data_IF_661385286653
#
_entry.id   IF_661385286653
#
_cell.length_a   1.000
_cell.length_b   1.000
_cell.length_c   1.000
_cell.angle_alpha   90.00
_cell.angle_beta   90.00
_cell.angle_gamma   90.00
#
_symmetry.space_group_name_H-M   'P 1'
#
loop_
_entity.id
_entity.type
_entity.pdbx_description
1 polymer ?
#
# COMPACT_ATOMS: atom_id res chain seq x y z
N UNK A 1 -17.22 -26.47 3.22
CA UNK A 1 -17.11 -27.08 4.72
C UNK A 1 -16.34 -27.85 5.35
N UNK A 2 -15.90 -27.91 6.47
CA UNK A 2 -14.30 -27.67 6.52
C UNK A 2 -13.51 -29.01 6.93
N UNK A 3 -12.42 -28.52 6.92
CA UNK A 3 -10.91 -30.02 7.73
C UNK A 3 -10.08 -28.80 8.24
N UNK A 4 -10.66 -28.36 9.65
CA UNK A 4 -9.27 -28.00 10.63
C UNK A 4 -8.13 -29.39 11.05
N UNK A 5 -7.18 -29.37 10.45
CA UNK A 5 -6.19 -29.70 11.85
C UNK A 5 -4.83 -29.07 12.54
N UNK A 6 -5.60 -27.93 13.43
CA UNK A 6 -4.42 -27.88 14.75
C UNK A 6 -4.26 -29.42 15.91
N UNK A 7 -3.99 -29.66 15.73
CA UNK A 7 -3.55 -30.93 17.05
C UNK A 7 -2.63 -32.23 16.26
N UNK A 8 -1.44 -31.70 16.98
CA UNK A 8 0.04 -32.20 17.11
C UNK A 8 0.65 -31.40 17.44
N UNK A 9 1.42 -31.08 18.50
CA UNK A 9 1.45 -32.22 19.76
C UNK A 9 1.65 -31.22 21.12
N UNK A 10 1.00 -31.28 22.10
CA UNK A 10 0.95 -32.43 23.69
C UNK A 10 2.09 -32.98 23.56
N UNK A 11 3.31 -31.83 24.09
CA UNK A 11 4.01 -31.69 25.58
C UNK A 11 3.54 -31.51 26.74
N UNK A 12 2.54 -31.98 27.13
CA UNK A 12 2.40 -32.03 28.82
C UNK A 12 3.73 -32.56 29.16
N UNK A 13 4.09 -31.59 30.39
CA UNK A 13 4.32 -32.33 31.67
C UNK A 13 5.11 -31.66 32.96
N UNK A 14 4.01 -31.21 33.43
CA UNK A 14 4.33 -30.06 34.77
C UNK A 14 5.43 -30.92 35.95
N UNK A 15 6.65 -30.80 36.32
CA UNK A 15 7.13 -31.43 37.57
C UNK A 15 7.63 -29.73 37.71
N UNK A 16 7.13 -29.47 39.04
CA UNK A 16 7.23 -30.01 40.54
C UNK A 16 8.23 -28.73 41.72
N UNK A 17 8.17 -28.79 42.11
CA UNK A 17 8.07 -28.28 43.46
C UNK A 17 9.65 -27.09 43.69
N UNK A 18 9.25 -25.73 43.98
CA UNK A 18 9.85 -25.11 45.09
C UNK A 18 9.36 -23.91 44.83
N UNK A 19 8.65 -22.97 46.39
CA UNK A 19 8.79 -23.10 47.16
C UNK A 19 7.93 -21.81 47.73
N UNK A 20 7.13 -21.92 48.77
CA UNK A 20 6.55 -20.81 49.42
C UNK A 20 5.41 -21.00 49.71
N UNK A 21 4.80 -21.22 51.03
CA UNK A 21 3.57 -21.28 51.84
C UNK A 21 3.38 -19.69 51.86
N UNK A 22 1.83 -19.74 51.96
CA UNK A 22 0.97 -18.48 52.99
C UNK A 22 -0.43 -18.44 52.24
N UNK A 23 -1.49 -19.39 53.27
CA UNK A 23 -3.29 -18.87 53.29
C UNK A 23 -3.55 -17.93 53.03
N UNK A 24 -4.60 -17.74 52.23
CA UNK A 24 -5.68 -17.14 52.58
C UNK A 24 -6.66 -16.91 51.47
N UNK A 25 -8.01 -17.13 51.51
CA UNK A 25 -9.03 -16.60 51.32
C UNK A 25 -9.53 -17.15 50.16
N UNK A 26 -10.58 -17.79 49.42
CA UNK A 26 -11.87 -17.24 49.44
C UNK A 26 -12.45 -16.97 48.04
N UNK A 27 -12.89 -18.00 47.42
CA UNK A 27 -13.99 -17.74 46.17
C UNK A 27 -14.13 -16.48 45.39
N UNK A 28 -13.44 -16.22 44.49
CA UNK A 28 -14.09 -15.29 43.90
C UNK A 28 -14.17 -15.27 42.10
N UNK A 29 -15.83 -16.17 41.91
CA UNK A 29 -16.43 -15.45 41.19
C UNK A 29 -15.77 -14.67 39.88
N UNK A 30 -16.07 -15.88 38.76
CA UNK A 30 -15.74 -15.75 37.28
C UNK A 30 -16.22 -14.29 36.55
N UNK A 31 -15.73 -13.25 36.48
CA UNK A 31 -16.19 -12.09 35.47
C UNK A 31 -15.48 -12.57 34.54
N UNK A 32 -15.84 -12.68 32.93
CA UNK A 32 -15.81 -12.50 32.25
C UNK A 32 -15.13 -11.60 31.69
N UNK A 33 -14.03 -10.87 31.29
CA UNK A 33 -13.25 -10.01 30.81
C UNK A 33 -13.67 -10.36 29.46
N UNK A 34 -14.56 -8.83 29.70
CA UNK A 34 -14.85 -8.54 28.12
C UNK A 34 -13.55 -7.69 27.22
N UNK A 35 -12.91 -8.46 26.56
CA UNK A 35 -12.02 -8.11 25.58
C UNK A 35 -12.80 -7.22 24.75
N UNK A 36 -12.55 -5.70 24.82
CA UNK A 36 -12.84 -4.79 23.66
C UNK A 36 -11.84 -5.09 22.71
N UNK A 37 -12.62 -5.79 21.78
CA UNK A 37 -11.92 -5.86 20.10
C UNK A 37 -11.42 -4.38 19.28
N UNK A 38 -10.41 -4.05 19.78
CA UNK A 38 -9.53 -2.85 18.87
C UNK A 38 -10.60 -3.02 17.18
N UNK A 39 -11.15 -2.11 16.83
CA UNK A 39 -11.64 -1.81 15.34
C UNK A 39 -10.35 -1.77 14.70
N UNK A 40 -10.31 -2.92 13.57
CA UNK A 40 -9.24 -2.55 13.07
C UNK A 40 -8.80 -1.55 12.01
N UNK A 41 -8.00 -0.82 12.14
CA UNK A 41 -7.58 0.21 11.53
C UNK A 41 -7.51 0.18 10.14
N UNK A 42 -8.71 0.53 9.87
CA UNK A 42 -9.47 0.89 7.95
C UNK A 42 -7.60 0.80 6.87
N UNK A 43 -7.82 -0.33 6.89
CA UNK A 43 -6.34 0.11 5.53
C UNK A 43 -6.67 0.98 4.71
N UNK A 44 -5.44 1.82 4.29
CA UNK A 44 -5.45 3.07 3.65
C UNK A 44 -6.19 2.79 2.06
N UNK A 45 -6.84 2.96 1.61
CA UNK A 45 -7.26 2.71 0.42
C UNK A 45 -6.52 3.41 -0.59
N UNK A 46 -5.39 2.64 -1.27
CA UNK A 46 -4.09 3.31 -2.10
C UNK A 46 -5.26 3.23 -3.51
N UNK A 47 -6.14 4.51 -4.37
CA UNK A 47 -6.54 4.85 -5.34
C UNK A 47 -5.59 4.97 -5.93
N UNK A 48 -5.42 4.23 -6.87
CA UNK A 48 -4.05 4.22 -8.05
C UNK A 48 -5.29 5.36 -9.25
N UNK A 49 -4.46 6.54 -9.42
CA UNK A 49 -4.86 7.59 -9.78
C UNK A 49 -5.09 7.32 -11.10
N UNK A 50 -6.15 7.09 -12.21
CA UNK A 50 -6.78 6.56 -13.28
C UNK A 50 -7.60 7.45 -14.09
N UNK A 51 -7.27 7.63 -14.98
CA UNK A 51 -8.56 8.32 -15.87
C UNK A 51 -9.32 7.57 -17.34
N UNK A 52 -9.82 6.95 -17.10
CA UNK A 52 -10.53 6.27 -18.57
C UNK A 52 -11.31 6.85 -19.36
N UNK A 53 -11.32 6.84 -20.68
CA UNK A 53 -11.52 7.86 -22.11
C UNK A 53 -12.07 6.25 -23.13
N UNK A 54 -12.94 7.05 -24.15
CA UNK A 54 -13.52 5.88 -24.50
C UNK A 54 -13.01 6.48 -26.41
N UNK A 55 -12.37 5.50 -27.13
CA UNK A 55 -12.35 5.66 -28.59
C UNK A 55 -12.41 4.66 -29.27
N UNK A 56 -13.80 5.00 -29.68
CA UNK A 56 -14.34 4.20 -30.61
C UNK A 56 -15.13 3.03 -29.52
N UNK A 57 -14.81 1.88 -29.90
CA UNK A 57 -15.28 0.91 -29.18
C UNK A 57 -14.20 0.57 -28.02
N UNK A 58 -13.03 1.34 -28.11
CA UNK A 58 -11.95 0.75 -27.28
C UNK A 58 -12.19 1.56 -26.02
N UNK A 59 -11.46 1.68 -24.72
CA UNK A 59 -11.53 1.83 -23.22
C UNK A 59 -10.39 1.72 -23.18
N UNK A 60 -9.77 2.91 -23.24
CA UNK A 60 -8.53 2.86 -22.54
C UNK A 60 -8.26 3.73 -21.15
N UNK A 61 -7.94 3.10 -20.33
CA UNK A 61 -7.51 3.38 -18.99
C UNK A 61 -6.12 4.17 -18.81
N UNK A 62 -5.64 5.63 -18.27
CA UNK A 62 -4.39 5.49 -18.26
C UNK A 62 -4.17 5.51 -17.20
N UNK A 63 -3.14 5.16 -16.78
CA UNK A 63 -2.68 4.64 -15.03
C UNK A 63 -1.72 5.30 -14.56
N UNK A 64 -1.11 6.34 -13.74
CA UNK A 64 -0.34 6.57 -13.44
C UNK A 64 0.89 5.85 -12.50
N UNK A 65 1.65 6.09 -12.74
CA UNK A 65 2.72 4.86 -12.14
C UNK A 65 3.81 5.40 -11.34
N UNK A 66 4.27 7.05 -11.44
CA UNK A 66 4.20 8.09 -10.04
C UNK A 66 5.10 8.59 -11.14
N UNK A 67 6.18 9.58 -10.48
CA UNK A 67 6.89 10.74 -11.44
C UNK A 67 8.30 10.97 -10.60
N UNK A 68 9.35 11.19 -11.91
CA UNK A 68 10.77 11.78 -11.29
C UNK A 68 10.90 13.15 -12.19
N UNK A 69 11.74 13.90 -11.13
CA UNK A 69 11.63 15.10 -11.25
C UNK A 69 13.48 15.34 -11.91
N UNK A 70 13.61 15.22 -13.19
CA UNK A 70 14.50 15.54 -13.70
C UNK A 70 15.30 16.96 -14.20
N UNK A 71 16.99 16.78 -13.67
CA UNK A 71 17.25 18.32 -13.27
C UNK A 71 17.60 18.82 -14.71
N UNK A 72 18.14 20.05 -14.88
CA UNK A 72 17.95 20.54 -15.86
C UNK A 72 18.73 20.35 -17.14
N UNK A 73 20.26 19.59 -16.13
CA UNK A 73 21.58 19.29 -17.33
C UNK A 73 21.28 18.05 -17.70
N UNK A 74 19.75 16.85 -17.41
CA UNK A 74 19.57 15.86 -17.52
C UNK A 74 18.84 15.76 -19.48
N UNK A 75 19.22 17.11 -20.01
CA UNK A 75 18.89 17.37 -21.11
C UNK A 75 19.56 17.06 -22.27
N UNK A 76 20.21 16.05 -22.90
CA UNK A 76 20.98 16.26 -23.76
C UNK A 76 20.65 17.45 -25.30
N UNK A 77 21.87 18.07 -26.08
CA UNK A 77 21.50 18.78 -26.98
C UNK A 77 20.62 20.75 -26.51
N UNK A 78 21.14 20.66 -24.88
CA UNK A 78 20.98 22.26 -24.52
C UNK A 78 20.98 22.23 -23.62
N UNK A 79 21.86 23.79 -22.99
CA UNK A 79 21.95 24.08 -21.46
C UNK A 79 21.16 23.73 -20.30
N UNK A 80 21.05 24.02 -19.44
CA UNK A 80 20.34 23.89 -17.93
C UNK A 80 19.57 24.49 -18.25
N UNK A 81 20.28 25.89 -18.51
CA UNK A 81 19.35 27.66 -19.06
C UNK A 81 18.49 27.47 -19.59
N UNK A 82 18.79 26.86 -21.04
CA UNK A 82 18.12 26.98 -22.06
C UNK A 82 16.74 26.08 -21.79
N UNK A 83 16.59 24.97 -20.70
CA UNK A 83 15.95 24.21 -20.28
C UNK A 83 14.78 24.58 -19.07
N UNK A 84 15.87 25.08 -18.35
CA UNK A 84 14.40 26.01 -17.39
C UNK A 84 14.17 27.19 -17.66
N UNK A 85 14.32 28.11 -18.57
CA UNK A 85 13.57 29.08 -19.53
C UNK A 85 12.56 28.49 -20.10
N UNK A 86 12.81 27.37 -20.93
CA UNK A 86 11.41 26.87 -21.83
C UNK A 86 10.18 25.95 -20.48
N UNK A 87 10.65 25.20 -19.44
CA UNK A 87 10.00 25.12 -17.78
C UNK A 87 9.51 26.39 -17.74
N UNK A 88 10.08 27.54 -17.44
CA UNK A 88 9.42 29.03 -16.94
C UNK A 88 8.27 29.18 -17.86
N UNK A 89 8.20 29.37 -19.31
CA UNK A 89 7.37 29.31 -20.18
C UNK A 89 6.23 28.41 -20.29
N UNK A 90 6.26 27.25 -19.66
CA UNK A 90 5.80 26.60 -20.01
C UNK A 90 4.99 26.27 -18.31
N UNK A 91 5.12 26.88 -17.33
CA UNK A 91 4.85 26.71 -15.97
C UNK A 91 4.95 25.71 -15.33
N UNK A 92 5.97 24.78 -16.26
CA UNK A 92 6.36 23.66 -15.53
C UNK A 92 7.96 23.49 -14.01
N UNK A 93 8.21 24.55 -14.51
CA UNK A 93 9.79 24.94 -13.35
C UNK A 93 9.18 24.65 -11.96
N UNK A 94 10.86 23.83 -11.36
CA UNK A 94 10.31 23.82 -10.35
C UNK A 94 11.93 23.33 -9.70
N UNK A 95 12.05 23.63 -8.55
CA UNK A 95 13.73 24.10 -7.95
C UNK A 95 14.71 22.25 -8.02
N UNK A 96 13.18 21.24 -8.39
CA UNK A 96 14.08 19.91 -8.25
C UNK A 96 13.99 19.59 -10.06
N UNK A 97 13.88 20.63 -10.84
CA UNK A 97 13.88 20.19 -12.49
C UNK A 97 12.13 20.46 -12.90
N UNK A 98 12.57 19.40 -13.67
CA UNK A 98 11.25 19.09 -14.45
C UNK A 98 10.15 17.83 -13.87
N UNK A 99 9.48 17.84 -13.89
CA UNK A 99 8.40 16.83 -13.12
C UNK A 99 8.07 15.69 -14.66
N UNK A 100 8.56 14.36 -14.67
CA UNK A 100 8.17 13.71 -15.44
C UNK A 100 7.24 12.37 -15.09
N UNK A 101 6.11 12.66 -16.06
CA UNK A 101 4.78 11.88 -15.12
C UNK A 101 5.18 9.98 -16.13
N UNK A 102 5.15 9.12 -15.54
CA UNK A 102 4.64 7.37 -16.34
C UNK A 102 3.76 7.42 -15.76
N UNK A 103 3.35 7.25 -17.24
CA UNK A 103 1.60 6.51 -17.28
C UNK A 103 2.28 4.79 -18.53
N UNK A 104 0.77 4.39 -17.86
CA UNK A 104 0.87 3.07 -18.54
C UNK A 104 -0.68 2.94 -19.32
N UNK A 105 -0.85 2.34 -19.94
CA UNK A 105 -2.19 3.01 -20.76
C UNK A 105 -2.48 0.89 -21.17
N UNK A 106 -3.42 0.88 -19.81
CA UNK A 106 -4.85 -0.48 -20.54
C UNK A 106 -5.85 0.24 -21.21
N UNK A 107 -5.53 -0.73 -22.53
CA UNK A 107 -6.72 -1.06 -23.59
C UNK A 107 -7.06 -2.30 -23.46
N UNK A 108 -8.94 -2.36 -23.43
CA UNK A 108 -9.82 -3.03 -23.52
C UNK A 108 -10.40 -2.91 -25.21
N UNK A 109 -10.29 -4.22 -25.67
CA UNK A 109 -11.17 -3.20 -27.45
C UNK A 109 -12.41 -4.38 -27.12
N UNK A 110 -12.69 -5.14 -25.94
CA UNK A 110 -14.09 -6.20 -25.91
C UNK A 110 -13.34 -7.46 -26.51
N UNK A 111 -12.62 -8.25 -26.45
CA UNK A 111 -12.08 -9.26 -26.98
C UNK A 111 -10.68 -9.33 -25.48
N UNK A 112 -10.09 -8.46 -26.23
CA UNK A 112 -8.14 -8.34 -24.96
C UNK A 112 -8.10 -7.31 -24.52
N UNK A 113 -7.41 -7.23 -23.22
CA UNK A 113 -6.86 -6.42 -22.29
C UNK A 113 -5.18 -6.44 -22.71
N UNK A 114 -4.94 -5.22 -22.71
CA UNK A 114 -3.24 -4.99 -23.29
C UNK A 114 -3.07 -3.56 -22.48
N UNK A 115 -1.68 -4.01 -22.31
CA UNK A 115 -0.79 -3.38 -21.62
C UNK A 115 0.16 -2.63 -21.42
#
# INVERSE_FOLDING_TARGET
MPQLSRRAFASALPLSLMGGSLLAGGLIGGAPALATTQTAAKAPVSVTPLAQIRIGRFTVTALTDGYADMPYDYFPGRSADEVEKAAVAQFTARQSGVRFLFNQYLIEDGERRIL
#
